data_IF_686882595594
#
_entry.id   IF_686882595594
#
_cell.length_a   1.000
_cell.length_b   1.000
_cell.length_c   1.000
_cell.angle_alpha   90.00
_cell.angle_beta   90.00
_cell.angle_gamma   90.00
#
_symmetry.space_group_name_H-M   'P 1'
#
loop_
_entity.id
_entity.type
_entity.pdbx_description
1 polymer ?
#
# COMPACT_ATOMS: atom_id res chain seq x y z
N UNK A 1 -22.58 9.28 23.46
CA UNK A 1 -21.77 9.63 21.98
C UNK A 1 -21.83 8.08 21.86
N UNK A 2 -21.73 7.57 21.04
CA UNK A 2 -21.35 6.19 20.47
C UNK A 2 -19.99 6.51 19.86
N UNK A 3 -18.98 5.54 19.79
CA UNK A 3 -17.67 4.94 19.06
C UNK A 3 -17.77 4.61 18.17
N UNK A 4 -18.38 5.09 16.57
CA UNK A 4 -18.34 4.44 15.94
C UNK A 4 -17.04 3.65 15.47
N UNK A 5 -16.97 2.53 15.60
CA UNK A 5 -16.22 1.91 15.66
C UNK A 5 -16.19 1.47 13.74
N UNK A 6 -15.40 2.68 13.47
CA UNK A 6 -14.90 2.42 12.19
C UNK A 6 -14.25 1.01 11.25
N UNK A 7 -14.85 0.39 10.83
CA UNK A 7 -14.63 -1.09 10.66
C UNK A 7 -12.72 -0.93 9.69
N UNK A 8 -11.98 -1.23 10.03
CA UNK A 8 -10.67 -1.15 9.37
C UNK A 8 -10.69 -1.62 7.98
N UNK A 9 -10.03 -0.88 7.30
CA UNK A 9 -10.31 -0.76 5.75
C UNK A 9 -10.04 -2.10 5.40
N UNK A 10 -8.82 -2.55 6.03
CA UNK A 10 -8.16 -4.26 5.13
C UNK A 10 -8.33 -4.88 6.93
N UNK A 11 -8.95 -6.53 6.25
CA UNK A 11 -8.58 -7.56 6.91
C UNK A 11 -7.65 -7.14 8.17
N UNK A 12 -7.72 -7.58 9.90
CA UNK A 12 -7.41 -7.30 10.88
C UNK A 12 -6.05 -8.67 10.73
N UNK A 13 -5.87 -9.71 10.01
CA UNK A 13 -4.93 -10.35 9.93
C UNK A 13 -3.84 -9.57 8.78
N UNK A 14 -4.92 -9.23 7.76
CA UNK A 14 -3.87 -8.66 7.01
C UNK A 14 -3.14 -7.69 7.14
N UNK A 15 -3.51 -6.48 8.09
CA UNK A 15 -3.11 -5.57 9.07
C UNK A 15 -1.81 -6.09 10.03
N UNK A 16 -2.06 -7.33 10.52
CA UNK A 16 -1.25 -8.11 11.43
C UNK A 16 0.46 -8.44 10.65
N UNK A 17 -0.12 -9.08 9.14
CA UNK A 17 0.93 -9.71 8.27
C UNK A 17 1.99 -8.81 8.04
N UNK A 18 1.05 -7.23 7.33
CA UNK A 18 2.28 -5.99 7.27
C UNK A 18 2.72 -5.70 8.46
N UNK A 19 2.44 -5.85 9.67
CA UNK A 19 2.77 -5.28 10.99
C UNK A 19 4.44 -5.86 10.78
N UNK A 20 3.99 -7.01 10.41
CA UNK A 20 5.33 -7.86 11.05
C UNK A 20 6.42 -7.93 10.43
N UNK A 21 6.29 -7.12 9.09
CA UNK A 21 6.98 -7.11 8.08
C UNK A 21 8.56 -6.41 8.75
N UNK A 22 9.05 -7.37 8.55
CA UNK A 22 10.81 -5.99 9.89
C UNK A 22 10.86 -5.12 8.81
N UNK A 23 11.04 -4.09 9.50
CA UNK A 23 11.44 -2.62 9.42
C UNK A 23 10.89 -2.03 8.50
N UNK A 24 9.62 -2.67 8.22
CA UNK A 24 8.61 -1.94 7.26
C UNK A 24 8.77 -0.16 6.88
N UNK A 25 8.65 0.64 8.53
CA UNK A 25 8.99 2.01 8.40
C UNK A 25 9.85 2.60 8.13
N UNK A 26 10.95 2.03 8.38
CA UNK A 26 12.38 2.28 8.39
C UNK A 26 12.56 1.79 6.34
N UNK A 27 12.02 1.10 5.52
CA UNK A 27 11.76 0.84 4.49
C UNK A 27 11.29 2.03 3.49
N UNK A 28 10.07 1.97 4.27
CA UNK A 28 9.35 3.32 3.23
C UNK A 28 9.51 4.61 3.45
N UNK A 29 10.30 4.97 5.03
CA UNK A 29 11.19 6.39 5.04
C UNK A 29 12.30 6.19 3.64
N UNK A 30 12.77 5.04 3.68
CA UNK A 30 14.01 4.94 2.70
C UNK A 30 13.44 5.56 1.29
N UNK A 31 12.57 4.85 0.95
CA UNK A 31 11.74 4.86 0.08
C UNK A 31 11.09 6.28 -0.63
N UNK A 32 10.59 6.42 0.33
CA UNK A 32 9.61 7.99 0.62
C UNK A 32 11.20 9.48 0.09
N UNK A 33 12.16 9.02 0.48
CA UNK A 33 13.40 10.29 1.02
C UNK A 33 13.67 9.78 -0.54
N UNK A 34 13.86 8.80 -1.34
CA UNK A 34 14.54 8.31 -2.23
C UNK A 34 13.65 8.66 -3.95
N UNK A 35 12.40 8.51 -3.19
CA UNK A 35 11.52 8.83 -4.52
C UNK A 35 10.29 9.65 -3.80
N UNK A 36 10.82 11.44 -3.72
CA UNK A 36 9.72 12.51 -3.18
C UNK A 36 8.77 13.01 -3.65
N UNK A 37 8.36 12.07 -5.62
CA UNK A 37 7.20 12.40 -5.74
C UNK A 37 6.11 10.97 -5.50
N UNK A 38 6.67 10.15 -4.74
CA UNK A 38 5.61 9.59 -4.21
C UNK A 38 4.67 9.69 -3.15
N UNK A 39 2.98 10.03 -4.13
CA UNK A 39 2.08 10.48 -3.16
C UNK A 39 1.29 9.86 -2.44
N UNK A 40 0.88 8.66 -2.67
CA UNK A 40 0.11 7.75 -2.32
C UNK A 40 0.38 5.65 -2.15
N UNK A 41 -0.27 5.42 -1.46
CA UNK A 41 -0.26 3.76 -2.08
C UNK A 41 -1.71 3.22 -1.54
N UNK A 42 -2.15 2.55 -2.67
CA UNK A 42 -3.25 2.17 -2.52
C UNK A 42 -3.25 0.42 -2.88
N UNK A 43 -4.13 -0.55 -2.01
CA UNK A 43 -4.22 -1.51 -1.93
C UNK A 43 -5.86 -2.22 -2.52
N UNK A 44 -5.61 -3.40 -3.11
CA UNK A 44 -6.39 -4.53 -2.85
C UNK A 44 -6.12 -5.60 -2.87
N UNK A 45 -6.76 -5.78 -1.65
CA UNK A 45 -6.21 -6.92 -0.72
C UNK A 45 -7.83 -8.19 -0.91
N UNK A 46 -6.92 -9.52 -1.97
CA UNK A 46 -7.58 -10.78 -2.43
C UNK A 46 -7.60 -11.93 -1.43
N UNK A 47 -8.71 -12.40 -0.49
CA UNK A 47 -10.00 -11.98 -0.31
C UNK A 47 -10.14 -10.97 0.44
N UNK A 48 -11.22 -9.93 0.70
CA UNK A 48 -11.34 -9.04 1.50
C UNK A 48 -12.41 -9.01 2.22
N UNK A 49 -11.62 -9.96 3.06
CA UNK A 49 -12.11 -11.07 4.19
C UNK A 49 -11.01 -11.47 5.33
N UNK A 50 -11.35 -12.04 6.74
CA UNK A 50 -10.50 -12.72 6.46
C UNK A 50 -10.26 -14.11 6.54
N UNK A 51 -8.76 -14.54 6.55
CA UNK A 51 -8.34 -16.00 5.84
C UNK A 51 -8.58 -17.22 6.82
N UNK A 52 -8.36 -18.27 6.32
CA UNK A 52 -7.38 -19.11 7.56
C UNK A 52 -5.68 -19.17 7.67
N UNK A 53 -5.19 -19.16 8.90
CA UNK A 53 -3.86 -18.83 9.26
C UNK A 53 -2.77 -19.34 7.86
N UNK A 54 -3.15 -20.26 7.84
CA UNK A 54 -2.76 -21.04 6.54
C UNK A 54 -2.81 -20.64 5.05
N UNK A 55 -3.48 -19.82 4.93
CA UNK A 55 -3.70 -19.37 3.67
C UNK A 55 -3.30 -17.83 3.72
N UNK A 56 -2.53 -17.28 2.15
CA UNK A 56 -2.15 -16.21 2.28
C UNK A 56 -3.44 -15.19 1.05
N UNK A 57 -3.45 -14.15 1.88
CA UNK A 57 -3.37 -13.01 0.96
C UNK A 57 -3.15 -12.67 -0.09
N UNK A 58 -3.79 -12.39 -1.45
CA UNK A 58 -3.29 -11.81 -3.07
C UNK A 58 -3.15 -9.87 -2.32
N UNK A 59 -2.35 -9.56 -2.64
CA UNK A 59 -2.16 -8.31 -2.63
C UNK A 59 -1.90 -7.65 -4.28
N UNK A 60 -2.77 -6.45 -4.69
CA UNK A 60 -2.24 -5.76 -5.86
C UNK A 60 -2.04 -4.21 -5.30
N UNK A 61 -1.09 -3.75 -5.65
CA UNK A 61 -0.50 -2.16 -5.21
C UNK A 61 -0.60 -1.20 -6.21
N UNK A 62 -1.11 -0.50 -5.88
CA UNK A 62 -1.30 0.81 -6.99
C UNK A 62 -0.39 2.03 -6.26
N UNK A 63 0.77 2.38 -7.18
CA UNK A 63 1.41 4.02 -6.08
C UNK A 63 0.73 4.57 -7.10
N UNK A 64 0.78 6.26 -6.85
CA UNK A 64 0.35 7.09 -6.79
C UNK A 64 1.54 7.79 -6.74
N UNK A 65 1.82 8.40 -7.85
CA UNK A 65 3.03 9.30 -7.95
C UNK A 65 2.32 10.87 -8.09
N UNK A 66 3.22 11.63 -7.64
CA UNK A 66 2.78 13.08 -7.81
C UNK A 66 3.69 13.72 -8.87
N UNK A 67 2.88 14.77 -9.44
CA UNK A 67 3.18 15.69 -10.60
C UNK A 67 3.37 14.87 -11.89
N UNK A 68 3.96 15.37 -13.29
CA UNK A 68 4.20 14.73 -14.08
C UNK A 68 5.89 14.42 -14.31
N UNK A 69 6.41 13.17 -14.07
CA UNK A 69 8.07 13.78 -14.74
C UNK A 69 8.38 13.55 -16.28
N UNK A 70 8.92 14.55 -16.70
CA UNK A 70 9.19 14.71 -18.07
C UNK A 70 9.21 13.35 -18.83
N UNK A 71 8.43 13.28 -19.33
CA UNK A 71 7.40 11.79 -20.11
C UNK A 71 8.32 10.42 -20.23
N UNK A 72 7.80 9.66 -19.93
CA UNK A 72 8.13 8.09 -19.47
C UNK A 72 9.31 7.53 -19.88
N UNK A 73 9.93 7.73 -18.20
CA UNK A 73 10.48 6.73 -17.69
C UNK A 73 9.96 5.50 -17.04
N UNK A 74 9.97 5.00 -17.92
CA UNK A 74 9.26 3.62 -17.57
C UNK A 74 10.27 3.17 -16.74
N UNK A 75 11.43 3.08 -16.97
CA UNK A 75 12.48 2.88 -16.17
C UNK A 75 12.51 3.01 -14.10
N UNK A 76 11.99 4.61 -14.29
CA UNK A 76 11.44 4.61 -12.85
C UNK A 76 10.28 4.21 -12.57
N UNK A 77 9.41 3.97 -13.17
CA UNK A 77 7.88 3.19 -12.83
C UNK A 77 8.60 1.60 -11.77
N UNK A 78 9.31 1.08 -13.26
CA UNK A 78 9.82 -0.13 -12.93
C UNK A 78 10.54 -0.51 -11.66
N UNK A 79 11.38 0.64 -11.30
CA UNK A 79 12.32 0.67 -9.93
C UNK A 79 11.11 0.65 -9.09
N UNK A 80 10.51 1.65 -8.91
CA UNK A 80 9.60 1.78 -7.84
C UNK A 80 8.54 0.68 -7.54
N UNK A 81 7.96 0.13 -8.87
CA UNK A 81 7.29 -1.16 -8.44
C UNK A 81 8.27 -2.08 -8.11
N UNK A 82 9.14 -2.29 -8.49
CA UNK A 82 10.40 -3.49 -7.86
C UNK A 82 10.60 -3.29 -6.10
N UNK A 83 11.01 -1.89 -5.89
CA UNK A 83 11.30 -1.49 -4.51
C UNK A 83 10.07 -1.90 -3.49
N UNK A 84 9.36 -1.29 -3.86
CA UNK A 84 7.56 -1.56 -3.56
C UNK A 84 7.28 -2.89 -2.94
N UNK A 85 7.47 -4.19 -4.47
CA UNK A 85 7.02 -5.50 -3.89
C UNK A 85 7.96 -5.86 -3.13
N UNK A 86 8.95 -5.61 -2.81
CA UNK A 86 10.05 -6.03 -2.27
C UNK A 86 9.99 -5.70 -0.58
N UNK A 87 9.09 -4.31 -0.40
CA UNK A 87 9.01 -3.86 0.62
C UNK A 87 7.46 -4.84 1.49
N UNK A 88 6.59 -4.96 0.50
CA UNK A 88 5.53 -5.88 0.84
C UNK A 88 5.40 -7.70 0.65
N UNK A 89 6.28 -7.80 0.24
CA UNK A 89 6.54 -9.13 -0.19
C UNK A 89 7.16 -9.89 1.24
N UNK A 90 6.33 -10.69 1.72
CA UNK A 90 6.07 -11.80 2.75
C UNK A 90 5.48 -13.33 3.06
N UNK A 91 5.69 -14.16 3.72
CA UNK A 91 5.36 -15.63 3.87
C UNK A 91 3.49 -15.71 3.57
N UNK A 92 2.99 -14.59 4.08
CA UNK A 92 1.58 -14.29 4.15
C UNK A 92 1.27 -13.36 2.93
N UNK A 93 1.58 -13.16 2.43
CA UNK A 93 1.08 -12.17 1.55
C UNK A 93 1.85 -12.34 0.19
N UNK A 94 0.84 -12.54 -0.88
CA UNK A 94 1.24 -12.88 -2.24
C UNK A 94 1.45 -11.62 -3.20
N UNK A 95 2.55 -11.01 -3.33
CA UNK A 95 2.06 -9.80 -4.34
C UNK A 95 1.92 -10.28 -5.60
N UNK A 96 0.78 -9.89 -6.33
CA UNK A 96 -0.33 -10.15 -7.27
C UNK A 96 0.23 -9.57 -8.30
N UNK A 97 0.33 -8.07 -8.26
CA UNK A 97 1.00 -7.01 -8.93
C UNK A 97 1.03 -5.71 -8.63
N UNK A 98 1.79 -4.57 -8.91
CA UNK A 98 2.55 -3.62 -8.39
C UNK A 98 2.93 -2.87 -9.81
N UNK A 99 1.44 -0.96 -9.51
CA UNK A 99 1.86 -0.34 -10.75
C UNK A 99 1.75 0.96 -10.39
N UNK A 100 2.48 1.19 -10.94
CA UNK A 100 3.27 2.85 -11.00
C UNK A 100 1.86 4.03 -11.70
N UNK A 101 1.45 4.74 -11.23
CA UNK A 101 0.55 5.96 -12.16
C UNK A 101 0.84 7.37 -11.76
N UNK A 102 0.48 8.13 -12.25
CA UNK A 102 0.50 9.42 -12.54
C UNK A 102 -1.28 10.05 -12.41
N UNK A 103 -1.40 11.02 -11.86
CA UNK A 103 -2.96 11.50 -11.23
C UNK A 103 -3.66 11.25 -12.58
N UNK A 104 -3.33 11.47 -14.10
CA UNK A 104 -4.00 11.12 -15.24
C UNK A 104 -3.87 10.64 -15.87
N UNK A 105 -3.25 9.50 -15.38
CA UNK A 105 -3.12 7.77 -15.54
C UNK A 105 -4.23 7.15 -14.86
N UNK A 106 -4.60 7.65 -13.78
CA UNK A 106 -5.76 7.07 -12.66
C UNK A 106 -6.69 6.69 -13.47
N UNK A 107 -7.85 5.47 -13.51
CA UNK A 107 -9.29 5.58 -13.79
C UNK A 107 -10.04 5.26 -12.70
N UNK A 108 -11.26 5.47 -13.03
CA UNK A 108 -12.65 5.29 -12.45
C UNK A 108 -12.50 3.33 -11.59
N UNK A 109 -11.74 2.39 -12.20
CA UNK A 109 -11.89 0.89 -11.86
C UNK A 109 -10.66 1.35 -10.89
N UNK A 110 -9.19 2.19 -10.92
CA UNK A 110 -8.73 1.61 -9.55
C UNK A 110 -9.60 2.54 -8.41
N UNK A 111 -10.26 3.75 -8.04
CA UNK A 111 -10.71 4.38 -7.40
C UNK A 111 -11.96 4.01 -6.21
N UNK A 112 -12.71 2.64 -7.67
CA UNK A 112 -13.99 2.02 -6.64
C UNK A 112 -13.20 0.73 -6.13
N UNK A 113 -11.88 0.13 -6.43
CA UNK A 113 -11.80 -1.21 -5.90
C UNK A 113 -10.42 -1.16 -5.05
N UNK A 114 -9.25 0.08 -5.19
CA UNK A 114 -8.39 0.43 -4.40
C UNK A 114 -8.85 0.75 -3.09
N UNK A 115 -8.48 0.59 -2.15
CA UNK A 115 -8.38 1.56 -0.52
C UNK A 115 -7.01 1.96 -0.58
N UNK A 116 -7.41 3.10 -0.47
CA UNK A 116 -6.05 3.79 0.19
C UNK A 116 -5.31 2.91 1.46
N UNK A 117 -3.93 2.68 1.30
CA UNK A 117 -3.48 2.13 2.56
C UNK A 117 -2.61 3.34 2.86
N UNK A 118 -3.36 3.94 4.08
CA UNK A 118 -2.90 5.39 4.52
C UNK A 118 -2.47 4.49 6.20
N UNK A 119 -1.07 5.36 6.45
CA UNK A 119 -0.27 4.50 7.38
C UNK A 119 -1.36 5.77 8.55
N UNK A 120 -2.33 5.94 8.49
CA UNK A 120 -3.01 6.61 9.72
C UNK A 120 -3.56 5.21 11.08
N UNK A 121 -3.67 4.72 10.32
CA UNK A 121 -3.81 3.45 10.86
C UNK A 121 -2.69 3.13 12.16
N UNK A 122 -1.48 3.28 11.75
CA UNK A 122 -0.53 3.38 12.77
C UNK A 122 -0.48 4.44 14.21
N UNK A 123 -0.50 5.60 13.16
CA UNK A 123 -0.63 6.95 14.68
C UNK A 123 -1.48 7.20 15.36
N UNK A 124 -2.32 6.23 15.23
CA UNK A 124 -3.25 6.01 16.65
C UNK A 124 -2.46 5.71 18.10
N UNK A 125 -0.94 5.31 17.70
CA UNK A 125 -0.36 5.21 18.71
C UNK A 125 0.67 6.44 19.31
N UNK A 126 0.66 7.34 18.41
CA UNK A 126 1.26 8.60 18.83
C UNK A 126 0.45 9.76 18.76
N UNK A 127 -0.41 10.42 20.04
CA UNK A 127 -1.28 10.98 19.97
C UNK A 127 -0.65 12.74 19.29
N UNK A 128 -1.33 13.31 18.32
CA UNK A 128 -1.62 14.29 18.14
C UNK A 128 -2.27 15.27 19.08
N UNK A 129 -1.72 15.42 20.22
CA UNK A 129 -2.02 16.88 20.74
C UNK A 129 -2.03 18.39 19.77
#
# INVERSE_FOLDING_TARGET
MSKRYSRPAFPDRFNDYIAKIKHIDTKLKTLNARYPFLKRIFFLVEPDREVAPDQQYKLAIQVLLDGRAPMSNTNLKCQIESEICKVFSNANIFIKDVSCVYEDEMTLYELNFYKVWDKDYITNRYGFD
#
